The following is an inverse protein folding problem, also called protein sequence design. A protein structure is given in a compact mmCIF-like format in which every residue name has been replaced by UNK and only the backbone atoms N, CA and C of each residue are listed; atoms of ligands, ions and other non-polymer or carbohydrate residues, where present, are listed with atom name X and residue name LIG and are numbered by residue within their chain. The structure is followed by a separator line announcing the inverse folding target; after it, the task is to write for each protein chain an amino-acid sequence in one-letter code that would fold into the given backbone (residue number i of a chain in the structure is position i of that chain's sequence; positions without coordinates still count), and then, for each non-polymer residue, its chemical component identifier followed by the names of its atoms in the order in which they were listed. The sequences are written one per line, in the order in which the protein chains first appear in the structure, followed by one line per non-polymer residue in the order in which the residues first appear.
data_IF_686711342301
#
_entry.id   IF_686711342301
#
_cell.length_a   1.000
_cell.length_b   1.000
_cell.length_c   1.000
_cell.angle_alpha   90.00
_cell.angle_beta   90.00
_cell.angle_gamma   90.00
#
_symmetry.space_group_name_H-M   'P 1'
#
loop_
_entity.id
_entity.type
_entity.pdbx_description
1 polymer ?
#
# COMPACT_ATOMS: atom_id res chain seq x y z
N UNK A 1 7.63 2.96 -4.60
CA UNK A 1 7.27 3.11 -3.47
C UNK A 1 8.66 3.23 -2.43
N UNK A 2 9.48 1.85 -1.81
CA UNK A 2 10.54 2.28 -0.80
C UNK A 2 11.65 3.43 -1.33
N UNK A 3 11.96 3.53 -0.67
CA UNK A 3 13.58 4.30 -0.61
C UNK A 3 14.50 3.82 -1.82
N UNK A 4 14.68 2.69 -1.76
CA UNK A 4 15.72 1.74 -2.50
C UNK A 4 15.33 0.24 -3.24
N UNK A 5 15.94 -0.14 -4.54
CA UNK A 5 15.71 -0.84 -4.98
C UNK A 5 16.58 -1.59 -5.60
N UNK A 6 17.51 -2.85 -5.03
CA UNK A 6 18.12 -3.57 -5.07
C UNK A 6 17.79 -4.77 -6.63
N UNK A 7 18.49 -5.23 -7.79
CA UNK A 7 17.85 -5.79 -8.59
C UNK A 7 18.62 -6.74 -8.37
N UNK A 8 17.97 -7.98 -9.10
CA UNK A 8 18.66 -9.49 -8.70
C UNK A 8 19.97 -9.63 -9.30
N UNK A 9 20.57 -9.18 -10.17
CA UNK A 9 21.64 -8.94 -11.62
C UNK A 9 22.62 -8.05 -10.64
N UNK A 10 21.80 -6.94 -9.89
CA UNK A 10 22.80 -5.81 -9.42
C UNK A 10 23.44 -5.50 -7.99
N UNK A 11 24.16 -5.34 -7.37
CA UNK A 11 24.59 -5.22 -6.29
C UNK A 11 24.42 -3.32 -5.81
N UNK A 12 24.19 -2.69 -7.27
CA UNK A 12 24.18 -1.50 -6.70
C UNK A 12 22.71 -1.02 -6.73
N UNK A 13 21.76 -0.23 -5.27
CA UNK A 13 20.54 0.04 -5.38
C UNK A 13 20.19 1.53 -6.07
N UNK A 14 18.74 1.02 -6.90
CA UNK A 14 18.23 1.90 -7.21
C UNK A 14 17.62 2.71 -6.43
N UNK A 15 17.46 4.46 -6.34
CA UNK A 15 16.89 5.31 -5.62
C UNK A 15 15.38 5.06 -6.09
N UNK A 16 14.41 5.04 -5.62
CA UNK A 16 12.87 5.04 -5.82
C UNK A 16 12.11 6.16 -5.30
N UNK A 17 11.04 6.07 -5.57
CA UNK A 17 9.79 7.45 -4.56
C UNK A 17 10.51 7.63 -3.40
N UNK A 18 10.40 6.61 -2.61
CA UNK A 18 10.57 7.38 -0.87
C UNK A 18 9.11 7.17 -0.16
N UNK A 19 8.17 6.81 -1.03
CA UNK A 19 7.40 7.11 0.07
C UNK A 19 7.02 6.42 1.33
N UNK A 20 7.60 5.41 1.12
CA UNK A 20 7.83 4.29 2.02
C UNK A 20 9.42 4.05 2.62
N UNK A 21 9.72 4.22 3.72
CA UNK A 21 11.23 4.11 4.22
C UNK A 21 11.33 2.57 4.60
N UNK A 22 11.10 1.63 3.53
CA UNK A 22 11.96 0.44 3.17
C UNK A 22 12.76 0.42 2.66
N UNK A 23 13.48 -0.35 2.30
CA UNK A 23 14.70 -1.10 1.13
C UNK A 23 14.19 -2.33 0.41
N UNK A 24 13.96 -2.80 -0.29
CA UNK A 24 13.68 -3.97 -1.13
C UNK A 24 14.46 -4.32 -2.29
N UNK A 25 14.82 -5.60 -2.06
CA UNK A 25 15.92 -6.27 -3.08
C UNK A 25 14.46 -7.49 -4.12
N UNK A 26 15.05 -7.62 -4.73
CA UNK A 26 14.55 -8.81 -6.12
C UNK A 26 15.22 -9.84 -5.82
N UNK A 27 14.48 -10.77 -5.64
CA UNK A 27 14.74 -12.26 -5.80
C UNK A 27 15.04 -12.96 -6.98
N UNK A 28 16.17 -14.09 -7.52
CA UNK A 28 15.31 -14.85 -8.78
C UNK A 28 14.40 -15.86 -8.60
N UNK A 29 13.70 -16.01 -7.34
CA UNK A 29 12.85 -17.38 -7.22
C UNK A 29 11.81 -16.06 -6.85
N UNK A 30 10.44 -16.72 -7.14
CA UNK A 30 9.30 -16.46 -6.37
C UNK A 30 9.12 -16.23 -4.90
N UNK A 31 8.84 -15.53 -4.23
CA UNK A 31 8.74 -15.41 -3.08
C UNK A 31 6.87 -15.93 -2.77
N UNK A 32 5.70 -15.25 -3.16
CA UNK A 32 4.57 -15.50 -3.34
C UNK A 32 4.02 -15.50 -4.34
N UNK A 33 3.08 -16.09 -4.46
CA UNK A 33 1.71 -16.40 -5.23
C UNK A 33 0.74 -17.06 -4.70
N UNK A 34 -0.67 -16.50 -4.87
CA UNK A 34 -1.84 -16.75 -4.70
C UNK A 34 -3.08 -16.08 -4.67
N UNK A 35 -4.04 -16.42 -4.53
CA UNK A 35 -5.05 -15.35 -3.91
C UNK A 35 -5.30 -15.49 -2.61
N UNK A 36 -6.04 -14.05 -2.01
CA UNK A 36 -6.22 -13.75 -1.21
C UNK A 36 -7.24 -12.57 -0.55
N UNK A 37 -7.60 -13.00 0.58
CA UNK A 37 -8.75 -12.19 0.96
C UNK A 37 -8.03 -11.10 1.82
N UNK A 38 -8.04 -9.57 2.21
CA UNK A 38 -7.36 -9.42 2.83
C UNK A 38 -9.53 -8.35 3.69
N UNK A 39 -8.68 -8.35 4.87
CA UNK A 39 -10.08 -7.17 6.08
C UNK A 39 -9.23 -6.10 6.26
N UNK A 40 -9.79 -4.44 5.91
CA UNK A 40 -9.29 -3.91 6.90
C UNK A 40 -9.15 -3.47 8.05
N UNK A 41 -7.86 -3.35 8.67
CA UNK A 41 -7.74 -3.33 9.97
C UNK A 41 -8.09 -1.51 10.53
N UNK A 42 -7.96 -0.53 9.30
CA UNK A 42 -7.83 0.52 9.80
C UNK A 42 -8.79 1.62 8.43
N UNK A 43 -9.03 2.53 8.77
CA UNK A 43 -9.35 3.40 7.40
C UNK A 43 -8.24 3.37 6.77
N UNK A 44 -8.54 3.59 5.24
CA UNK A 44 -7.50 3.36 4.07
C UNK A 44 -8.03 4.71 3.15
N UNK A 45 -7.03 4.78 2.15
CA UNK A 45 -7.31 5.66 0.32
C UNK A 45 -8.51 4.66 0.18
N UNK A 46 -8.76 3.00 0.13
CA UNK A 46 -9.95 2.27 -0.42
C UNK A 46 -10.62 1.71 0.29
N UNK A 47 -11.06 2.20 1.47
CA UNK A 47 -11.84 2.21 2.18
C UNK A 47 -12.05 1.89 3.82
N UNK A 48 -12.92 2.12 4.57
CA UNK A 48 -13.17 2.40 6.02
C UNK A 48 -12.62 0.75 6.35
N UNK A 49 -12.59 0.96 7.94
CA UNK A 49 -12.18 -0.25 8.70
C UNK A 49 -13.46 -1.38 8.45
N UNK A 50 -12.96 -3.00 8.34
CA UNK A 50 -13.86 -4.05 8.11
C UNK A 50 -14.53 -3.73 6.66
N UNK A 51 -14.06 -3.11 5.30
CA UNK A 51 -14.02 -3.59 4.14
C UNK A 51 -12.87 -4.69 3.82
N UNK A 52 -13.78 -5.73 3.34
CA UNK A 52 -13.05 -6.85 2.86
C UNK A 52 -12.67 -6.90 1.26
N UNK A 53 -11.42 -7.22 0.77
CA UNK A 53 -11.30 -7.50 -0.40
C UNK A 53 -10.37 -8.46 -0.88
N UNK A 54 -10.73 -8.83 -2.40
CA UNK A 54 -10.07 -10.25 -2.97
C UNK A 54 -8.88 -9.54 -3.87
N UNK A 55 -8.08 -10.35 -4.30
CA UNK A 55 -7.02 -10.27 -4.95
C UNK A 55 -5.88 -11.54 -5.02
N UNK A 56 -4.78 -11.11 -5.59
CA UNK A 56 -3.84 -12.24 -5.82
C UNK A 56 -2.69 -11.23 -4.78
N UNK A 57 -1.73 -12.35 -4.71
CA UNK A 57 -0.30 -12.16 -4.69
C UNK A 57 0.65 -12.92 -6.29
N UNK A 58 1.60 -12.24 -6.24
CA UNK A 58 2.33 -12.30 -7.38
C UNK A 58 3.78 -11.57 -7.35
N UNK A 59 5.21 -11.29 -6.62
CA UNK A 59 6.09 -11.12 -6.37
C UNK A 59 7.41 -11.84 -6.05
N UNK A 60 8.38 -11.34 -6.99
CA UNK A 60 9.63 -11.82 -6.50
C UNK A 60 10.79 -10.82 -5.91
N UNK A 61 10.16 -9.68 -5.12
CA UNK A 61 10.89 -9.17 -4.22
C UNK A 61 10.25 -9.05 -3.10
N UNK A 62 11.33 -8.51 -1.76
CA UNK A 62 11.02 -8.93 -0.61
C UNK A 62 11.85 -7.88 0.27
N UNK A 63 11.61 -7.24 1.56
CA UNK A 63 11.79 -6.87 2.17
C UNK A 63 12.94 -6.60 2.85
N UNK A 64 13.95 -6.09 2.41
CA UNK A 64 15.45 -6.31 2.93
C UNK A 64 15.45 -5.42 4.31
N UNK A 65 14.91 -4.01 4.50
CA UNK A 65 15.09 -3.20 5.81
C UNK A 65 13.90 -3.06 5.46
N UNK A 66 13.01 -2.90 7.04
CA UNK A 66 12.21 -2.40 6.92
C UNK A 66 12.46 -1.41 8.25
N UNK A 67 12.64 0.16 7.83
CA UNK A 67 12.75 1.20 9.13
C UNK A 67 11.70 2.05 8.93
N UNK A 68 10.28 1.43 8.50
CA UNK A 68 9.02 2.39 8.26
C UNK A 68 8.67 1.92 9.76
N UNK A 69 8.01 3.44 10.31
CA UNK A 69 6.99 3.12 11.20
C UNK A 69 5.69 3.88 10.68
N UNK A 70 5.11 2.56 10.24
CA UNK A 70 3.82 3.05 9.93
C UNK A 70 2.47 1.29 9.79
N UNK A 71 1.49 1.88 9.95
CA UNK A 71 0.23 1.51 10.12
C UNK A 71 0.11 -0.54 9.05
N UNK A 72 0.06 -1.36 9.76
CA UNK A 72 -0.39 -2.22 8.99
C UNK A 72 -1.70 -2.60 8.85
N UNK A 73 -2.78 -2.44 7.66
CA UNK A 73 -4.02 -2.02 7.79
C UNK A 73 -4.91 -3.03 6.99
N UNK A 74 -4.17 -4.90 6.80
CA UNK A 74 -4.39 -5.68 6.23
C UNK A 74 -4.68 -6.68 7.15
N UNK A 75 -5.53 -7.11 7.26
CA UNK A 75 -5.85 -8.47 8.07
C UNK A 75 -6.06 -9.86 7.05
N UNK A 76 -5.30 -10.80 6.99
CA UNK A 76 -5.66 -12.21 5.82
C UNK A 76 -6.41 -12.78 6.36
N UNK A 77 -7.66 -13.37 5.52
CA UNK A 77 -8.27 -14.14 6.20
C UNK A 77 -7.86 -15.54 5.23
N UNK A 78 -7.43 -17.13 5.54
CA UNK A 78 -6.82 -17.91 4.67
C UNK A 78 -7.99 -19.03 5.21
N UNK A 79 -8.59 -19.89 3.90
CA UNK A 79 -8.92 -20.63 4.17
C UNK A 79 -8.48 -21.81 4.76
N UNK A 80 -7.47 -21.95 5.57
CA UNK A 80 -7.00 -23.23 5.55
C UNK A 80 -5.83 -22.85 7.40
N UNK A 81 -5.70 -21.87 8.16
CA UNK A 81 -5.42 -20.96 9.63
C UNK A 81 -3.76 -21.02 8.92
N UNK A 82 -3.07 -20.78 7.98
CA UNK A 82 -2.13 -20.85 7.75
C UNK A 82 -2.05 -18.95 7.65
N UNK A 83 -1.46 -18.63 8.67
CA UNK A 83 -1.06 -17.31 9.22
C UNK A 83 0.39 -16.87 7.78
N UNK A 84 -0.32 -16.45 6.24
CA UNK A 84 0.38 -15.89 5.70
C UNK A 84 -0.11 -13.82 5.54
N UNK A 85 1.23 -13.52 5.75
CA UNK A 85 1.19 -12.19 6.16
C UNK A 85 1.25 -11.43 4.87
N UNK A 86 0.32 -11.31 4.28
CA UNK A 86 0.40 -10.01 3.51
C UNK A 86 -0.50 -8.47 4.17
N UNK A 87 0.74 -7.72 4.38
CA UNK A 87 1.19 -6.60 4.86
C UNK A 87 0.24 -5.75 3.86
N UNK A 88 -0.17 -4.73 4.23
CA UNK A 88 -0.51 -3.67 3.88
C UNK A 88 0.00 -2.18 4.43
N UNK A 89 0.82 -1.35 4.09
CA UNK A 89 1.59 -0.56 4.70
C UNK A 89 0.55 0.77 4.60
N UNK A 90 0.26 1.21 5.41
CA UNK A 90 -0.05 2.57 5.34
C UNK A 90 0.45 3.72 5.57
N UNK A 91 0.90 4.94 5.18
CA UNK A 91 1.80 6.35 5.40
C UNK A 91 0.94 7.25 5.30
N UNK A 92 0.00 8.20 5.73
CA UNK A 92 -0.77 9.70 5.80
C UNK A 92 -1.96 9.17 4.06
N UNK A 93 -1.67 9.34 3.46
CA UNK A 93 -2.65 8.43 2.19
C UNK A 93 -2.16 7.56 1.28
N UNK A 94 -1.13 7.52 1.30
CA UNK A 94 -0.05 5.93 0.95
C UNK A 94 -0.64 4.72 1.00
N UNK A 95 -1.16 3.96 0.40
CA UNK A 95 -1.17 2.42 0.95
C UNK A 95 -0.23 1.58 -0.15
N UNK A 96 0.57 1.09 0.46
CA UNK A 96 1.28 -0.24 -0.31
C UNK A 96 1.54 -1.50 -0.11
N UNK A 97 1.23 -2.43 -1.07
CA UNK A 97 1.07 -3.88 -0.59
C UNK A 97 1.37 -4.39 -1.82
N UNK A 98 2.22 -5.66 -1.30
CA UNK A 98 1.98 -6.86 -2.39
C UNK A 98 0.60 -7.78 -3.16
N UNK A 99 -0.42 -6.89 -2.91
CA UNK A 99 -1.73 -7.61 -3.33
C UNK A 99 -2.39 -6.68 -4.50
N UNK A 100 -2.49 -7.47 -5.39
CA UNK A 100 -2.95 -7.06 -6.72
C UNK A 100 -4.64 -6.75 -6.53
N UNK A 101 -5.07 -6.08 -6.19
CA UNK A 101 -6.36 -5.75 -6.18
C UNK A 101 -7.52 -6.29 -7.23
N UNK A 102 -8.24 -7.20 -6.94
CA UNK A 102 -9.62 -7.41 -7.88
C UNK A 102 -10.69 -6.30 -7.49
N UNK A 103 -11.09 -5.59 -7.97
CA UNK A 103 -11.92 -4.48 -8.11
C UNK A 103 -13.48 -5.44 -8.35
N UNK A 104 -13.16 -6.30 -8.87
CA UNK A 104 -14.41 -7.19 -9.04
C UNK A 104 -14.81 -7.87 -8.03
N UNK A 105 -14.07 -8.17 -6.93
CA UNK A 105 -14.64 -8.60 -5.83
C UNK A 105 -15.47 -7.18 -4.91
N UNK A 106 -15.21 -6.49 -4.93
CA UNK A 106 -15.39 -5.06 -4.28
C UNK A 106 -15.61 -4.12 -4.90
N UNK A 107 -16.57 -3.50 -5.84
CA UNK A 107 -16.85 -2.81 -6.33
C UNK A 107 -16.90 -1.40 -5.45
N UNK A 108 -17.25 -1.23 -4.12
CA UNK A 108 -17.05 0.16 -3.22
C UNK A 108 -15.34 0.48 -3.37
N UNK A 109 -14.77 -0.46 -3.37
CA UNK A 109 -13.36 -0.32 -2.48
C UNK A 109 -12.61 0.94 -3.85
N UNK A 110 -12.47 0.82 -5.42
CA UNK A 110 -12.27 1.83 -6.57
C UNK A 110 -13.30 2.81 -6.09
N UNK A 111 -14.40 2.80 -5.92
CA UNK A 111 -15.19 4.19 -6.21
C UNK A 111 -14.57 4.76 -4.23
N UNK A 112 -14.46 4.53 -3.27
CA UNK A 112 -13.89 4.56 -2.39
C UNK A 112 -12.42 5.44 -3.00
N UNK A 113 -11.78 5.23 -3.46
CA UNK A 113 -10.44 5.67 -3.80
C UNK A 113 -10.56 6.88 -4.77
N UNK A 114 -11.42 6.84 -5.57
CA UNK A 114 -11.50 7.97 -6.56
C UNK A 114 -12.52 8.79 -5.89
N UNK A 115 -13.38 8.59 -4.83
CA UNK A 115 -14.00 9.71 -4.30
C UNK A 115 -13.07 10.78 -3.33
N UNK A 116 -11.85 9.64 -2.76
CA UNK A 116 -10.85 10.44 -1.88
C UNK A 116 -9.94 11.35 -3.07
N UNK A 117 -9.79 10.77 -3.91
CA UNK A 117 -8.79 11.80 -4.61
C UNK A 117 -9.58 13.04 -4.94
N UNK A 118 -11.42 13.13 -5.52
CA UNK A 118 -11.46 13.83 -5.81
C UNK A 118 -11.76 15.23 -4.31
N UNK A 119 -11.68 14.40 -3.33
CA UNK A 119 -11.77 15.45 -1.63
C UNK A 119 -10.24 16.09 -1.81
N UNK A 120 -9.19 14.88 -2.02
CA UNK A 120 -8.38 15.91 -2.01
C UNK A 120 -7.63 16.62 -3.14
N UNK A 121 -8.23 16.72 -4.09
CA UNK A 121 -8.47 18.21 -5.03
C UNK A 121 -8.56 18.77 -4.66
N UNK A 122 -10.02 18.79 -4.16
CA UNK A 122 -11.01 19.86 -3.69
C UNK A 122 -10.39 20.36 -2.59
N UNK A 123 -9.39 19.84 -1.57
CA UNK A 123 -8.81 20.44 -0.29
C UNK A 123 -7.53 21.48 -0.50
N UNK A 124 -6.84 20.40 -2.04
CA UNK A 124 -5.94 21.47 -2.24
C UNK A 124 -6.16 22.57 -3.23
N UNK A 125 -7.19 22.61 -3.41
CA UNK A 125 -7.37 23.71 -4.23
C UNK A 125 -8.26 24.85 -3.20
N UNK A 126 -8.63 24.63 -2.79
CA UNK A 126 -8.91 25.61 -1.13
C UNK A 126 -8.10 26.20 -0.48
N UNK A 127 -7.09 25.52 -0.14
CA UNK A 127 -5.57 25.65 0.33
C UNK A 127 -4.93 26.75 -0.38
N UNK A 128 -4.81 26.92 -1.32
CA UNK A 128 -4.24 27.53 -2.50
C UNK A 128 -5.11 29.04 -2.29
N UNK A 129 -6.36 29.06 -2.42
CA UNK A 129 -7.12 30.22 -3.01
C UNK A 129 -6.59 30.96 -1.08
N UNK A 130 -6.51 30.36 -0.39
CA UNK A 130 -6.34 30.76 1.21
C UNK A 130 -4.77 30.57 1.50
N UNK A 131 -3.91 31.66 0.85
CA UNK A 131 -2.81 31.37 1.74
C UNK A 131 -2.88 31.79 3.08
N UNK A 132 -2.15 30.83 4.08
CA UNK A 132 -2.03 31.00 5.69
C UNK A 132 -0.94 32.38 5.38
N UNK A 133 -1.63 33.34 6.13
CA UNK A 133 -0.81 34.57 6.23
C UNK A 133 -0.40 34.46 7.42
N UNK A 134 1.08 34.63 7.61
CA UNK A 134 2.16 34.18 8.73
C UNK A 134 1.63 34.99 9.88
N UNK A 135 1.25 34.65 10.76
CA UNK A 135 0.79 35.57 11.88
C UNK A 135 2.97 35.60 12.57
N UNK A 136 3.30 36.94 12.24
CA UNK A 136 4.32 37.58 13.07
C UNK A 136 4.37 37.40 14.33
#
# INVERSE_FOLDING_TARGET
LCQKLTLADSVHPKIMAGCFDLEICMSETLQSLGYREVTLTKNSVIGAKGVQIRGHEFHYSSIKTDNEVCDHVFEVTTRAGQDVQVAGYQKDLTLGSYLHVHFGSNPEVPRCFVAHCADFRHRRLKNIETPSVPII
#
